data_IF_845167060712
#
_entry.id   IF_845167060712
#
_cell.length_a   1.000
_cell.length_b   1.000
_cell.length_c   1.000
_cell.angle_alpha   90.00
_cell.angle_beta   90.00
_cell.angle_gamma   90.00
#
_symmetry.space_group_name_H-M   'P 1'
#
loop_
_entity.id
_entity.type
_entity.pdbx_description
1 polymer ?
#
# COMPACT_ATOMS: atom_id res chain seq x y z
N UNK A 1 21.89 8.44 -19.27
CA UNK A 1 21.79 6.67 -20.11
C UNK A 1 20.81 6.17 -20.62
N UNK A 2 20.00 6.17 -21.75
CA UNK A 2 18.97 6.04 -22.02
C UNK A 2 19.30 3.93 -22.09
N UNK A 3 18.31 3.31 -21.26
CA UNK A 3 18.32 1.78 -21.44
C UNK A 3 17.35 1.99 -21.98
N UNK A 4 17.89 1.57 -23.74
CA UNK A 4 16.42 1.15 -24.51
C UNK A 4 16.31 -0.30 -23.83
N UNK A 5 15.61 -0.52 -22.85
CA UNK A 5 14.50 -1.97 -22.60
C UNK A 5 12.77 -1.31 -22.84
N UNK A 6 12.20 -2.34 -23.76
CA UNK A 6 10.67 -2.00 -23.92
C UNK A 6 10.12 -2.20 -22.52
N UNK A 7 10.51 -2.59 -21.37
CA UNK A 7 9.87 -3.01 -20.29
C UNK A 7 9.86 -1.80 -19.46
N UNK A 8 10.79 -0.83 -18.72
CA UNK A 8 11.04 -0.13 -18.20
C UNK A 8 10.44 1.16 -18.20
N UNK A 9 8.50 0.84 -18.47
CA UNK A 9 8.29 1.90 -18.59
C UNK A 9 7.12 2.69 -17.66
N UNK A 10 6.65 3.51 -17.51
CA UNK A 10 5.53 3.96 -16.65
C UNK A 10 4.34 2.99 -16.29
N UNK A 11 3.69 3.08 -18.10
CA UNK A 11 2.41 1.92 -17.80
C UNK A 11 2.94 0.88 -17.12
N UNK A 12 4.17 0.10 -17.42
CA UNK A 12 4.07 -1.47 -16.48
C UNK A 12 4.54 -1.19 -15.00
N UNK A 13 5.30 -0.38 -14.54
CA UNK A 13 5.54 0.33 -13.54
C UNK A 13 4.63 0.26 -12.43
N UNK A 14 3.34 1.36 -13.22
CA UNK A 14 2.05 1.67 -13.03
C UNK A 14 1.11 0.16 -11.93
N UNK A 15 1.12 -0.28 -13.48
CA UNK A 15 0.65 -1.77 -13.03
C UNK A 15 0.55 -2.75 -12.24
N UNK A 16 2.41 -2.87 -11.53
CA UNK A 16 3.04 -3.74 -11.03
C UNK A 16 2.45 -3.12 -9.60
N UNK A 17 2.46 -1.63 -9.32
CA UNK A 17 1.88 -0.66 -8.03
C UNK A 17 1.03 -0.78 -7.66
N UNK A 18 0.02 -0.88 -8.54
CA UNK A 18 -1.33 -0.81 -8.46
C UNK A 18 -2.06 -2.46 -8.26
N UNK A 19 -1.70 -3.50 -8.77
CA UNK A 19 -1.49 -4.97 -8.25
C UNK A 19 -1.24 -4.93 -6.73
N UNK A 20 0.16 -4.63 -6.63
CA UNK A 20 0.91 -4.67 -5.48
C UNK A 20 -0.02 -4.27 -4.34
N UNK A 21 -0.07 -3.05 -4.48
CA UNK A 21 -1.20 -2.18 -3.65
C UNK A 21 -2.68 -2.68 -2.98
N UNK A 22 -2.96 -3.05 -4.34
CA UNK A 22 -4.82 -3.75 -4.50
C UNK A 22 -4.65 -5.17 -3.12
N UNK A 23 -3.24 -5.84 -3.73
CA UNK A 23 -2.93 -6.97 -2.49
C UNK A 23 -3.24 -6.77 -1.28
N UNK A 24 -2.44 -5.76 -0.78
CA UNK A 24 -2.25 -5.14 0.61
C UNK A 24 -3.34 -4.97 0.93
N UNK A 25 -4.45 -3.92 0.16
CA UNK A 25 -5.60 -3.54 0.58
C UNK A 25 -6.79 -4.59 1.03
N UNK A 26 -6.85 -5.81 -0.10
CA UNK A 26 -7.70 -6.99 0.11
C UNK A 26 -6.62 -8.04 1.23
N UNK A 27 -6.14 -8.08 1.31
CA UNK A 27 -5.23 -8.65 2.79
C UNK A 27 -6.19 -8.16 3.78
N UNK A 28 -5.24 -6.87 4.41
CA UNK A 28 -6.39 -6.00 5.23
C UNK A 28 -7.55 -6.30 5.62
N UNK A 29 -8.64 -6.12 4.32
CA UNK A 29 -9.66 -5.87 4.33
C UNK A 29 -10.37 -7.52 5.10
N UNK A 30 -9.58 -8.51 4.18
CA UNK A 30 -9.80 -10.01 4.75
C UNK A 30 -9.56 -10.25 6.04
N UNK A 31 -8.15 -10.05 6.97
CA UNK A 31 -8.10 -10.11 8.16
C UNK A 31 -8.82 -9.28 9.22
N UNK A 32 -9.32 -7.98 8.78
CA UNK A 32 -10.27 -7.34 9.52
C UNK A 32 -11.70 -8.05 9.34
N UNK A 33 -11.88 -8.61 8.04
CA UNK A 33 -13.65 -9.29 8.39
C UNK A 33 -13.15 -10.16 9.15
N UNK A 34 -11.76 -11.18 9.80
CA UNK A 34 -12.10 -12.94 9.74
C UNK A 34 -11.98 -12.27 11.26
N UNK A 35 -11.52 -11.63 12.37
CA UNK A 35 -12.12 -10.62 13.33
C UNK A 35 -13.62 -10.34 13.52
N UNK A 36 -14.37 -10.13 12.18
CA UNK A 36 -15.79 -9.70 12.96
C UNK A 36 -15.82 -8.09 12.35
N UNK A 37 -15.12 -7.69 11.79
CA UNK A 37 -15.65 -5.93 11.27
C UNK A 37 -16.51 -5.87 10.79
N UNK A 38 -17.15 -5.43 11.25
CA UNK A 38 -18.56 -4.95 10.33
C UNK A 38 -18.94 -3.60 9.86
N UNK A 39 -17.49 -2.62 9.54
CA UNK A 39 -17.62 -1.16 8.87
C UNK A 39 -17.73 -1.39 7.43
N UNK A 40 -18.16 -0.14 6.92
CA UNK A 40 -17.72 -0.39 5.54
C UNK A 40 -15.70 0.19 5.60
N UNK A 41 -15.42 -0.92 4.42
CA UNK A 41 -13.87 -0.65 4.96
C UNK A 41 -13.02 0.09 3.72
N UNK A 42 -12.60 0.84 4.64
CA UNK A 42 -11.99 2.21 3.80
C UNK A 42 -10.93 1.22 2.51
N UNK A 43 -10.90 2.07 1.67
CA UNK A 43 -9.94 1.92 0.27
C UNK A 43 -8.41 2.57 0.42
N UNK A 44 -8.29 2.94 1.94
CA UNK A 44 -7.38 3.57 1.73
C UNK A 44 -6.65 3.00 2.70
N UNK A 45 -5.40 1.87 2.41
CA UNK A 45 -3.81 0.97 3.13
C UNK A 45 -3.85 2.13 4.18
N UNK A 46 -3.74 3.17 4.54
CA UNK A 46 -3.09 3.85 5.87
C UNK A 46 -4.53 3.66 6.87
N UNK A 47 -5.32 3.79 6.30
CA UNK A 47 -6.56 3.83 7.60
C UNK A 47 -6.86 2.07 7.47
N UNK A 48 -7.03 1.29 6.91
CA UNK A 48 -6.97 -0.10 6.72
C UNK A 48 -5.60 -0.53 7.92
N UNK A 49 -4.79 -0.09 7.78
CA UNK A 49 -3.45 -0.73 8.62
C UNK A 49 -3.34 -0.68 9.98
N UNK A 50 -3.90 0.98 10.60
CA UNK A 50 -4.11 1.46 11.49
C UNK A 50 -5.18 0.80 12.53
N UNK A 51 -5.89 0.22 11.17
CA UNK A 51 -7.15 -0.50 12.27
C UNK A 51 -6.82 -2.08 12.07
N UNK A 52 -6.06 -2.64 11.27
CA UNK A 52 -5.50 -3.61 11.37
C UNK A 52 -4.37 -4.11 12.85
N UNK A 53 -3.65 -2.88 12.95
CA UNK A 53 -2.26 -3.06 13.67
C UNK A 53 -3.21 -2.84 15.44
N UNK A 54 -4.54 -2.14 15.54
CA UNK A 54 -5.54 -1.90 16.75
C UNK A 54 -6.13 -3.62 17.37
N UNK A 55 -6.43 -4.30 15.84
CA UNK A 55 -7.37 -5.38 15.70
C UNK A 55 -6.27 -6.22 15.88
N UNK A 56 -5.19 -6.62 15.55
CA UNK A 56 -4.19 -7.69 16.08
C UNK A 56 -2.90 -6.95 16.39
N UNK A 57 -2.87 -6.51 17.75
CA UNK A 57 -1.54 -6.04 18.45
C UNK A 57 -0.51 -6.42 18.74
N UNK A 58 -1.03 -7.80 18.64
CA UNK A 58 0.45 -8.99 18.84
C UNK A 58 1.46 -9.28 18.33
N UNK A 59 2.50 -9.65 18.59
CA UNK A 59 3.59 -9.30 17.52
C UNK A 59 3.56 -10.33 16.52
N UNK A 60 3.10 -11.58 16.51
CA UNK A 60 3.00 -12.18 15.92
C UNK A 60 2.34 -11.71 14.52
N UNK A 61 1.35 -10.74 14.76
CA UNK A 61 0.81 -10.54 13.12
C UNK A 61 1.17 -9.10 12.97
N UNK A 62 2.51 -8.90 13.47
CA UNK A 62 3.43 -7.17 12.84
C UNK A 62 3.83 -8.05 11.45
N UNK A 63 3.67 -7.10 10.52
CA UNK A 63 4.59 -7.16 9.31
C UNK A 63 4.60 -5.92 8.87
N UNK A 64 5.62 -5.42 8.31
CA UNK A 64 5.94 -4.15 7.07
C UNK A 64 4.89 -3.96 6.01
N UNK A 65 4.54 -3.03 6.21
CA UNK A 65 3.47 -2.49 5.19
C UNK A 65 4.00 -1.59 4.07
N UNK A 66 4.21 -2.15 2.77
CA UNK A 66 4.81 -1.35 2.11
C UNK A 66 4.01 0.39 1.31
N UNK A 67 2.91 -0.47 1.52
CA UNK A 67 2.28 1.21 0.91
C UNK A 67 1.14 2.21 1.83
N UNK A 68 1.76 1.84 2.88
CA UNK A 68 1.24 2.92 4.46
C UNK A 68 2.44 4.42 3.88
N UNK A 69 1.75 5.58 3.72
CA UNK A 69 2.33 6.96 4.10
C UNK A 69 3.63 7.08 5.34
N UNK A 70 4.77 7.19 4.80
CA UNK A 70 5.79 7.93 5.57
C UNK A 70 5.65 9.35 5.32
N UNK A 71 5.88 9.95 6.62
CA UNK A 71 6.24 11.63 6.26
C UNK A 71 7.26 11.75 6.81
N UNK A 72 8.72 11.65 6.26
CA UNK A 72 10.21 11.95 6.56
C UNK A 72 10.05 13.25 6.41
N UNK A 73 10.18 13.99 7.99
CA UNK A 73 11.24 15.04 7.78
C UNK A 73 10.18 16.21 8.09
N UNK A 74 8.50 15.94 8.24
CA UNK A 74 7.94 16.45 8.39
C UNK A 74 7.18 16.53 10.05
N UNK A 75 6.87 17.43 10.64
CA UNK A 75 6.67 18.03 11.81
C UNK A 75 4.96 17.53 12.60
N UNK A 76 4.91 17.39 13.36
CA UNK A 76 3.68 16.45 14.03
C UNK A 76 2.63 17.46 13.10
N UNK A 77 2.77 18.58 13.14
CA UNK A 77 1.24 19.54 12.60
C UNK A 77 1.14 19.55 11.39
N UNK A 78 2.20 19.61 10.18
CA UNK A 78 2.35 18.84 9.19
C UNK A 78 1.92 17.72 8.71
N UNK A 79 1.93 16.89 9.79
CA UNK A 79 1.46 15.43 9.23
C UNK A 79 0.31 15.82 9.43
N UNK A 80 -0.34 16.27 10.39
CA UNK A 80 -2.00 16.70 10.58
C UNK A 80 -2.54 17.68 9.57
N UNK A 81 -2.02 18.05 8.88
CA UNK A 81 -2.69 19.06 7.87
C UNK A 81 -2.52 18.28 6.62
N UNK A 82 -1.43 17.35 6.51
CA UNK A 82 -1.24 16.58 5.56
C UNK A 82 -2.79 15.30 5.68
N UNK A 83 -2.49 14.50 6.50
CA UNK A 83 -3.66 13.87 6.63
C UNK A 83 -5.19 14.20 6.67
N UNK A 84 -5.43 15.71 6.70
CA UNK A 84 -6.76 16.49 6.45
C UNK A 84 -6.77 16.29 5.10
N UNK A 85 -5.48 16.58 3.88
CA UNK A 85 -5.94 16.56 2.73
C UNK A 85 -6.63 15.14 2.72
N UNK A 86 -7.74 15.57 0.99
CA UNK A 86 -8.10 13.88 0.77
C UNK A 86 -7.08 13.21 -0.29
N UNK A 87 -6.13 12.87 -0.20
CA UNK A 87 -5.40 12.18 -0.63
C UNK A 87 -6.35 11.07 -1.54
N UNK A 88 -5.92 10.97 -2.87
CA UNK A 88 -6.40 10.30 -3.80
C UNK A 88 -5.88 8.46 -3.18
N UNK A 89 -6.92 7.64 -3.67
CA UNK A 89 -6.76 6.17 -3.84
C UNK A 89 -5.39 5.68 -4.39
N UNK A 90 -5.26 4.39 -4.12
CA UNK A 90 -3.98 4.26 -4.67
C UNK A 90 -4.22 3.18 -5.98
N UNK A 91 -5.55 2.89 -5.92
CA UNK A 91 -6.11 2.52 -7.69
C UNK A 91 -6.07 3.70 -8.54
N UNK A 92 -6.28 5.24 -7.64
CA UNK A 92 -6.63 6.28 -8.81
C UNK A 92 -5.18 6.57 -9.28
N UNK A 93 -4.16 6.50 -8.31
CA UNK A 93 -2.94 7.22 -8.39
C UNK A 93 -1.92 6.02 -9.54
N UNK A 94 -2.56 5.15 -9.57
CA UNK A 94 -1.20 4.05 -10.59
C UNK A 94 -2.44 3.88 -11.82
N UNK A 95 -3.19 3.88 -12.36
CA UNK A 95 -4.38 4.32 -13.40
C UNK A 95 -3.94 5.11 -13.63
N UNK A 96 -3.82 6.36 -13.48
CA UNK A 96 -4.09 7.91 -14.44
C UNK A 96 -2.49 8.15 -14.01
N UNK A 97 -1.92 8.71 -15.36
CA UNK A 97 -0.63 9.57 -14.79
C UNK A 97 -0.84 11.18 -14.60
N UNK A 98 -1.83 11.06 -14.35
CA UNK A 98 -2.05 12.64 -14.00
C UNK A 98 -3.31 12.75 -13.23
N UNK A 99 -3.60 13.83 -12.63
CA UNK A 99 -5.10 14.17 -11.69
C UNK A 99 -5.57 14.88 -12.80
N UNK A 100 -7.17 14.90 -12.78
CA UNK A 100 -8.15 15.41 -13.38
C UNK A 100 -7.77 16.41 -14.16
N UNK A 101 -7.13 17.51 -13.15
CA UNK A 101 -6.56 18.78 -13.87
C UNK A 101 -5.61 18.33 -14.91
N UNK A 102 -4.96 17.53 -15.79
CA UNK A 102 -3.74 17.01 -15.71
C UNK A 102 -2.14 17.51 -15.38
N UNK A 103 -2.40 17.39 -13.90
CA UNK A 103 -1.14 18.18 -13.26
C UNK A 103 -0.87 16.18 -12.73
N UNK A 104 0.94 16.10 -12.74
CA UNK A 104 1.23 15.26 -12.69
C UNK A 104 0.88 14.97 -10.70
N UNK A 105 0.97 13.67 -9.99
CA UNK A 105 0.33 13.29 -8.79
C UNK A 105 1.76 13.59 -8.33
N UNK A 106 1.83 14.35 -6.56
CA UNK A 106 2.71 14.49 -6.03
C UNK A 106 3.14 13.36 -5.11
N UNK A 107 4.63 13.13 -5.96
CA UNK A 107 5.08 11.49 -4.69
C UNK A 107 6.24 10.86 -5.80
N UNK A 108 6.66 10.25 -5.39
CA UNK A 108 7.71 9.48 -5.70
C UNK A 108 6.99 7.96 -6.68
N UNK A 109 6.65 8.34 -7.79
CA UNK A 109 5.88 6.68 -8.62
C UNK A 109 7.04 5.99 -9.07
N UNK A 110 8.62 6.12 -9.13
CA UNK A 110 9.42 5.50 -9.79
C UNK A 110 10.25 4.13 -8.53
N UNK A 111 10.12 3.08 -8.61
CA UNK A 111 10.80 2.14 -8.56
C UNK A 111 12.23 0.83 -9.01
N UNK A 112 12.89 0.97 -7.99
CA UNK A 112 13.85 -0.41 -8.94
C UNK A 112 12.94 -1.57 -9.00
N UNK A 113 12.76 -1.96 -10.17
CA UNK A 113 12.01 -3.67 -10.58
C UNK A 113 12.82 -4.57 -9.59
N UNK A 114 14.00 -4.78 -9.63
CA UNK A 114 14.59 -5.99 -8.93
C UNK A 114 14.76 -6.10 -7.13
N UNK A 115 14.52 -4.62 -6.62
CA UNK A 115 14.53 -4.31 -5.48
C UNK A 115 12.59 -4.99 -5.18
N UNK A 116 12.11 -4.01 -6.27
CA UNK A 116 10.62 -3.99 -5.60
C UNK A 116 9.97 -5.76 -6.01
N UNK A 117 10.60 -6.65 -6.45
CA UNK A 117 10.53 -8.09 -6.58
C UNK A 117 11.26 -8.75 -5.44
N UNK A 118 12.09 -8.41 -4.49
CA UNK A 118 12.53 -8.82 -3.28
C UNK A 118 11.16 -8.12 -2.24
N UNK A 119 11.03 -7.50 -2.32
CA UNK A 119 9.62 -6.73 -1.25
C UNK A 119 8.36 -7.41 -1.72
N UNK A 120 7.92 -7.37 -2.70
CA UNK A 120 7.15 -8.55 -2.79
C UNK A 120 7.27 -10.04 -2.80
N UNK A 121 8.52 -10.82 -2.43
CA UNK A 121 8.82 -11.87 -1.86
C UNK A 121 8.44 -11.65 -0.67
N UNK A 122 9.21 -10.50 0.06
CA UNK A 122 8.71 -10.58 1.62
C UNK A 122 7.61 -10.21 1.78
N UNK A 123 6.62 -9.36 1.13
CA UNK A 123 4.98 -9.26 1.50
C UNK A 123 4.29 -10.63 1.21
N UNK A 124 4.19 -11.22 0.07
CA UNK A 124 3.90 -12.87 0.14
C UNK A 124 4.27 -13.72 0.99
N UNK A 125 5.61 -13.40 1.72
CA UNK A 125 5.95 -14.52 2.63
C UNK A 125 5.22 -13.75 3.95
N UNK A 126 4.94 -12.97 4.16
CA UNK A 126 4.69 -11.96 5.45
C UNK A 126 2.55 -12.42 5.28
N UNK A 127 2.20 -12.47 4.23
CA UNK A 127 0.56 -13.31 3.72
C UNK A 127 0.82 -14.47 4.26
N UNK A 128 1.31 -15.42 4.05
CA UNK A 128 1.59 -16.74 4.10
C UNK A 128 1.26 -17.01 5.43
N UNK A 129 2.31 -16.08 6.33
CA UNK A 129 2.55 -16.45 7.75
C UNK A 129 1.54 -15.99 8.56
N UNK A 130 1.31 -14.76 8.03
CA UNK A 130 -0.13 -13.80 9.19
C UNK A 130 -1.13 -15.02 8.51
N UNK A 131 -1.76 -15.53 7.55
CA UNK A 131 -2.78 -16.22 6.75
C UNK A 131 -3.07 -17.49 8.18
N UNK A 132 -1.77 -18.42 7.61
CA UNK A 132 -1.91 -18.97 8.87
C UNK A 132 -2.35 -18.93 10.66
N UNK A 133 -1.51 -17.95 11.46
CA UNK A 133 -2.01 -17.06 12.41
C UNK A 133 -3.24 -16.68 12.63
N UNK A 134 -3.82 -15.95 11.68
CA UNK A 134 -5.40 -15.71 11.54
C UNK A 134 -6.33 -16.68 11.63
N UNK A 135 -5.91 -17.65 10.67
CA UNK A 135 -7.15 -18.47 10.21
C UNK A 135 -6.72 -19.87 11.46
N UNK A 136 -5.59 -20.34 11.42
CA UNK A 136 -5.69 -21.17 12.61
C UNK A 136 -5.70 -22.40 12.23
N UNK A 137 -5.63 -22.60 10.16
CA UNK A 137 -5.36 -23.70 9.97
C UNK A 137 -4.23 -23.90 9.21
#
# INVERSE_FOLDING_TARGET
MQSNTSEDTWPNASVALMLAAHSVELFLKGALISRGSKHSLSHKIDDLFAQYSTVFPENEFKFDCLFVTEYLGYSDDEISKAKALKSPQASVIFRYPVNKPGLEWNGIYGFNSSDFTKNLAVLGQSYTRLRQSIHGL
#
